data_IF_633658153071
#
_entry.id   IF_633658153071
#
_cell.length_a   1.000
_cell.length_b   1.000
_cell.length_c   1.000
_cell.angle_alpha   90.00
_cell.angle_beta   90.00
_cell.angle_gamma   90.00
#
_symmetry.space_group_name_H-M   'P 1'
#
loop_
_entity.id
_entity.type
_entity.pdbx_description
1 polymer ?
#
# COMPACT_ATOMS: atom_id res chain seq x y z
N UNK A 1 -13.16 -8.39 -17.58
CA UNK A 1 -11.66 -8.13 -17.30
C UNK A 1 -11.51 -7.55 -16.26
N UNK A 2 -10.24 -8.13 -15.61
CA UNK A 2 -9.93 -7.25 -14.13
C UNK A 2 -9.37 -5.92 -14.48
N UNK A 3 -9.43 -5.18 -13.49
CA UNK A 3 -9.08 -3.92 -13.48
C UNK A 3 -8.11 -3.53 -12.86
N UNK A 4 -7.22 -3.16 -13.78
CA UNK A 4 -6.02 -2.42 -13.84
C UNK A 4 -5.51 -1.36 -12.72
N UNK A 5 -4.78 -1.50 -11.59
CA UNK A 5 -4.24 -0.32 -10.97
C UNK A 5 -2.86 0.44 -11.13
N UNK A 6 -2.41 1.58 -10.87
CA UNK A 6 -1.53 1.33 -10.87
C UNK A 6 -0.14 1.94 -9.27
N UNK A 7 0.25 1.29 -9.25
CA UNK A 7 1.02 1.75 -7.39
C UNK A 7 0.28 2.94 -6.72
N UNK A 8 0.10 4.53 -7.69
CA UNK A 8 0.08 5.30 -6.99
C UNK A 8 -1.77 5.21 -6.75
N UNK A 9 -2.48 4.57 -7.46
CA UNK A 9 -4.15 4.02 -7.12
C UNK A 9 -4.07 3.79 -6.33
N UNK A 10 -3.46 2.22 -5.98
CA UNK A 10 -3.39 1.02 -5.42
C UNK A 10 -2.81 1.79 -3.70
N UNK A 11 -2.50 2.28 -3.52
CA UNK A 11 -1.85 3.08 -2.30
C UNK A 11 -2.81 3.96 -1.70
N UNK A 12 -3.07 4.96 -2.44
CA UNK A 12 -4.79 5.52 -2.47
C UNK A 12 -5.52 5.03 -1.95
N UNK A 13 -6.01 3.76 -2.33
CA UNK A 13 -7.44 3.36 -2.20
C UNK A 13 -6.96 1.99 -0.71
N UNK A 14 -5.56 1.93 -0.58
CA UNK A 14 -5.42 0.80 0.69
C UNK A 14 -5.37 1.97 2.05
N UNK A 15 -4.73 3.32 1.61
CA UNK A 15 -4.68 4.06 2.81
C UNK A 15 -6.18 4.88 3.36
N UNK A 16 -7.05 4.95 2.38
CA UNK A 16 -8.55 5.82 2.21
C UNK A 16 -9.78 4.99 2.32
N UNK A 17 -8.95 3.37 1.83
CA UNK A 17 -10.81 2.71 2.03
C UNK A 17 -10.46 1.88 3.01
N UNK A 18 -9.07 1.34 3.27
CA UNK A 18 -9.01 0.14 4.03
C UNK A 18 -8.09 0.26 5.46
N UNK A 19 -7.40 1.78 5.52
CA UNK A 19 -7.06 2.41 6.81
C UNK A 19 -5.74 1.63 7.00
N UNK A 20 -4.86 1.38 5.94
CA UNK A 20 -3.74 1.39 5.81
C UNK A 20 -2.85 2.61 5.98
N UNK A 21 -1.94 2.75 6.34
CA UNK A 21 -1.06 3.81 6.45
C UNK A 21 0.59 3.38 6.46
N UNK A 22 1.05 4.84 5.99
CA UNK A 22 2.23 5.18 5.44
C UNK A 22 3.78 4.32 6.04
N UNK A 23 4.79 3.85 5.79
CA UNK A 23 5.60 3.23 6.97
C UNK A 23 6.78 3.98 6.86
N UNK A 24 7.39 3.35 6.09
CA UNK A 24 8.49 3.74 5.03
C UNK A 24 8.85 3.35 3.58
N UNK A 25 9.70 3.71 2.81
CA UNK A 25 10.13 3.74 1.57
C UNK A 25 11.84 3.10 1.50
N UNK A 26 11.83 1.64 0.24
CA UNK A 26 13.17 1.48 0.32
C UNK A 26 13.37 1.47 -1.77
N UNK A 27 14.19 2.20 -1.95
CA UNK A 27 13.96 2.83 -3.60
C UNK A 27 12.83 2.60 -3.97
N UNK A 28 12.07 2.03 -5.15
CA UNK A 28 11.08 1.75 -5.44
C UNK A 28 9.50 1.29 -4.93
N UNK A 29 9.65 0.66 -3.56
CA UNK A 29 8.80 -0.02 -2.78
C UNK A 29 8.56 0.47 -1.22
N UNK A 30 7.06 0.82 -1.50
CA UNK A 30 6.62 1.11 -0.10
C UNK A 30 6.03 0.59 0.76
N UNK A 31 6.53 0.92 1.85
CA UNK A 31 5.93 -0.17 2.82
C UNK A 31 4.76 0.38 3.70
N UNK A 32 3.45 -0.04 3.78
CA UNK A 32 2.35 0.03 4.29
C UNK A 32 1.76 -0.80 5.64
N UNK A 33 1.27 -0.13 6.27
CA UNK A 33 0.81 -1.32 7.79
C UNK A 33 -1.05 -1.19 8.17
N UNK A 34 -1.12 -1.46 8.36
CA UNK A 34 -2.49 -1.93 9.33
C UNK A 34 -2.60 -2.75 10.44
N UNK A 35 -3.25 -2.06 11.13
CA UNK A 35 -3.88 -2.53 12.55
C UNK A 35 -5.29 -2.55 12.62
N UNK A 36 -5.10 -4.20 13.18
CA UNK A 36 -6.74 -4.84 12.82
C UNK A 36 -6.61 -5.63 14.78
N UNK A 37 -6.90 -5.24 15.59
CA UNK A 37 -7.72 -5.50 17.24
C UNK A 37 -6.13 -5.63 17.24
N UNK A 38 -5.53 -6.94 17.92
CA UNK A 38 -4.09 -7.53 18.68
C UNK A 38 -2.55 -7.49 17.00
N UNK A 39 -3.18 -7.57 15.47
CA UNK A 39 -2.31 -8.11 14.99
C UNK A 39 -2.23 -6.94 13.66
N UNK A 40 -1.03 -6.95 13.29
CA UNK A 40 -0.71 -5.70 12.41
C UNK A 40 -0.66 -6.41 11.07
N UNK A 41 -1.09 -6.09 9.81
CA UNK A 41 -1.18 -6.10 8.77
C UNK A 41 0.11 -5.68 7.81
N UNK A 42 0.88 -6.04 7.25
CA UNK A 42 1.64 -5.20 6.46
C UNK A 42 1.84 -5.39 5.34
N UNK A 43 2.48 -4.70 4.23
CA UNK A 43 1.84 -5.18 2.64
C UNK A 43 2.83 -3.79 2.17
N UNK A 44 4.22 -4.43 0.60
CA UNK A 44 4.33 -3.35 0.07
C UNK A 44 4.09 -3.80 -1.17
N UNK A 45 3.82 -2.23 -1.66
CA UNK A 45 3.67 -1.54 -2.58
C UNK A 45 4.44 -1.03 -3.86
N UNK A 46 4.91 -2.01 -4.66
CA UNK A 46 6.08 -1.37 -6.00
C UNK A 46 5.61 -0.34 -6.67
N UNK A 47 6.22 0.95 -6.60
CA UNK A 47 6.11 1.87 -7.47
C UNK A 47 7.25 2.53 -8.11
N UNK A 48 7.36 1.46 -8.80
CA UNK A 48 8.76 1.47 -10.25
C UNK A 48 8.22 3.31 -11.04
N UNK A 49 9.59 4.06 -11.59
CA UNK A 49 9.32 4.82 -12.30
C UNK A 49 9.22 4.09 -13.57
N UNK A 50 8.39 4.20 -14.14
CA UNK A 50 8.75 3.57 -15.41
C UNK A 50 9.68 3.74 -16.89
#
# INVERSE_FOLDING_TARGET
MPKIFSGKQMIKILCREFGFYFVSRKGSHIKLKKKVDNREIITIVPLHKK
#
